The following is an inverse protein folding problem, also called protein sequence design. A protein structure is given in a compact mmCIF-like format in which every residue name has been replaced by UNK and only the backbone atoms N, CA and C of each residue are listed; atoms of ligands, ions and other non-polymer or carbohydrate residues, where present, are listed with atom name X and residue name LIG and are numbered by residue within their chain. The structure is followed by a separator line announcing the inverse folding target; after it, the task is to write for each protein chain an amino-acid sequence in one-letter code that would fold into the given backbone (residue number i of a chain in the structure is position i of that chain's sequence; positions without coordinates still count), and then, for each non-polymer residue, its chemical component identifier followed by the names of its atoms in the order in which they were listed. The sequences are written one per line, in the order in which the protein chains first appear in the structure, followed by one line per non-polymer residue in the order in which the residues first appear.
data_IF_630314071797
#
_entry.id   IF_630314071797
#
_cell.length_a   1.000
_cell.length_b   1.000
_cell.length_c   1.000
_cell.angle_alpha   90.00
_cell.angle_beta   90.00
_cell.angle_gamma   90.00
#
_symmetry.space_group_name_H-M   'P 1'
#
loop_
_entity.id
_entity.type
_entity.pdbx_description
1 polymer ?
#
# COMPACT_ATOMS: atom_id res chain seq x y z
N UNK A 1 -47.26 14.16 -4.34
CA UNK A 1 -45.86 12.64 -4.00
C UNK A 1 -45.23 12.82 -2.90
N UNK A 2 -45.15 12.58 -1.46
CA UNK A 2 -44.30 12.86 -0.76
C UNK A 2 -43.16 12.27 -0.80
N UNK A 3 -42.24 13.21 -0.73
CA UNK A 3 -41.09 13.78 -0.97
C UNK A 3 -40.02 12.76 0.10
N UNK A 4 -39.66 11.88 -0.64
CA UNK A 4 -38.89 10.70 0.79
C UNK A 4 -37.22 11.01 0.93
N UNK A 5 -37.07 11.71 2.59
CA UNK A 5 -35.78 11.81 2.38
C UNK A 5 -34.86 10.44 2.75
N UNK A 6 -33.41 10.26 2.24
CA UNK A 6 -32.98 9.41 2.36
C UNK A 6 -31.89 9.67 3.08
N UNK A 7 -32.06 9.64 4.45
CA UNK A 7 -30.58 9.65 5.33
C UNK A 7 -30.13 8.59 5.35
N UNK A 8 -28.28 8.42 4.92
CA UNK A 8 -27.40 7.53 4.99
C UNK A 8 -26.16 7.62 6.16
N UNK A 9 -26.04 6.74 6.91
CA UNK A 9 -24.57 6.70 7.36
C UNK A 9 -23.62 6.32 7.14
N UNK A 10 -23.19 6.94 6.89
CA UNK A 10 -21.77 6.33 5.39
C UNK A 10 -20.64 5.59 6.76
N UNK A 11 -20.88 6.36 8.03
CA UNK A 11 -19.91 5.73 9.41
C UNK A 11 -20.00 4.46 9.77
N UNK A 12 -21.34 3.72 9.68
CA UNK A 12 -21.99 3.14 10.06
C UNK A 12 -21.49 1.76 8.74
N UNK A 13 -21.78 2.42 7.90
CA UNK A 13 -21.45 1.50 6.62
C UNK A 13 -20.05 1.09 6.08
N UNK A 14 -19.41 2.14 6.29
CA UNK A 14 -17.56 1.92 6.48
C UNK A 14 -17.65 0.94 7.52
N UNK A 15 -18.35 0.90 8.63
CA UNK A 15 -17.44 -0.25 9.90
C UNK A 15 -18.19 -1.45 8.90
N UNK A 16 -19.07 -1.33 8.29
CA UNK A 16 -19.67 -3.24 8.20
C UNK A 16 -19.11 -3.79 6.87
N UNK A 17 -18.25 -3.06 5.88
CA UNK A 17 -17.57 -3.01 4.73
C UNK A 17 -16.25 -2.87 5.14
N UNK A 18 -15.63 -2.88 6.62
CA UNK A 18 -14.41 -2.92 7.02
C UNK A 18 -15.04 -4.54 7.67
N UNK A 19 -15.34 -4.66 8.41
CA UNK A 19 -15.63 -5.87 8.75
C UNK A 19 -16.06 -7.59 7.81
N UNK A 20 -16.75 -6.68 6.72
CA UNK A 20 -17.22 -8.18 5.80
C UNK A 20 -15.48 -8.29 5.36
N UNK A 21 -14.66 -7.33 4.99
CA UNK A 21 -13.44 -7.39 4.45
C UNK A 21 -12.66 -7.96 5.24
N UNK A 22 -12.66 -8.10 6.90
CA UNK A 22 -11.79 -8.51 7.37
C UNK A 22 -11.95 -10.52 7.51
N UNK A 23 -13.18 -10.44 7.33
CA UNK A 23 -14.37 -11.91 7.49
C UNK A 23 -13.93 -12.92 6.14
N UNK A 24 -13.33 -12.22 4.88
CA UNK A 24 -13.04 -12.16 3.81
C UNK A 24 -11.73 -13.15 3.79
N UNK A 25 -11.40 -12.12 4.42
CA UNK A 25 -9.72 -12.18 4.24
C UNK A 25 -9.21 -13.53 5.29
N UNK A 26 -10.02 -13.63 6.07
CA UNK A 26 -9.93 -14.64 7.32
C UNK A 26 -8.73 -14.77 8.34
N UNK A 27 -8.72 -15.79 9.29
CA UNK A 27 -7.43 -15.80 10.27
C UNK A 27 -6.03 -16.17 9.73
N UNK A 28 -6.32 -16.56 8.78
CA UNK A 28 -4.64 -17.15 8.89
C UNK A 28 -3.96 -16.08 7.55
N UNK A 29 -4.37 -14.48 7.44
CA UNK A 29 -3.35 -13.69 7.02
C UNK A 29 -2.92 -12.59 8.32
N UNK A 30 -1.80 -12.58 8.31
CA UNK A 30 -0.20 -12.01 9.08
C UNK A 30 -0.85 -10.61 8.14
N UNK A 31 -0.83 -9.24 8.96
CA UNK A 31 -0.85 -8.00 7.69
C UNK A 31 0.46 -8.05 7.73
N UNK A 32 1.86 -8.24 9.21
CA UNK A 32 2.45 -8.05 9.36
C UNK A 32 3.79 -8.18 8.33
N UNK A 33 3.48 -10.11 8.09
CA UNK A 33 4.08 -10.86 7.17
C UNK A 33 3.67 -10.35 6.06
N UNK A 34 2.84 -9.72 5.47
CA UNK A 34 2.07 -9.40 4.02
C UNK A 34 2.81 -8.23 3.51
N UNK A 35 3.16 -7.09 4.26
CA UNK A 35 3.92 -5.52 4.50
C UNK A 35 5.15 -6.04 4.04
N UNK A 36 6.00 -7.31 4.89
CA UNK A 36 7.65 -7.46 4.92
C UNK A 36 7.65 -7.60 3.98
N UNK A 37 6.45 -8.39 3.19
CA UNK A 37 7.20 -9.48 1.64
C UNK A 37 6.93 -8.26 0.76
N UNK A 38 5.68 -7.36 1.01
CA UNK A 38 5.64 -6.75 0.17
C UNK A 38 6.59 -5.88 0.16
N UNK A 39 7.28 -5.31 1.00
CA UNK A 39 8.12 -4.39 1.19
C UNK A 39 9.60 -4.79 0.61
N UNK A 40 10.01 -6.10 0.68
CA UNK A 40 10.90 -7.20 -0.09
C UNK A 40 10.66 -6.78 -1.64
N UNK A 41 9.68 -6.87 -1.73
CA UNK A 41 9.15 -7.67 -3.84
C UNK A 41 9.38 -6.21 -4.09
N UNK A 42 9.18 -5.02 -3.57
CA UNK A 42 9.86 -3.69 -3.99
C UNK A 42 11.54 -3.48 -3.93
N UNK A 43 12.28 -3.80 -3.00
CA UNK A 43 13.18 -3.53 -3.33
C UNK A 43 14.08 -4.57 -4.18
N UNK A 44 13.28 -5.84 -4.44
CA UNK A 44 13.81 -6.43 -6.00
C UNK A 44 13.20 -5.62 -6.91
N UNK A 45 12.30 -5.21 -7.00
CA UNK A 45 11.40 -4.75 -8.34
C UNK A 45 12.40 -3.78 -8.83
N UNK A 46 13.43 -2.93 -8.22
CA UNK A 46 14.56 -1.76 -8.57
C UNK A 46 15.84 -2.17 -7.97
N UNK A 47 16.37 -3.66 -7.78
CA UNK A 47 17.36 -4.42 -7.69
C UNK A 47 18.14 -4.37 -8.85
N UNK A 48 18.83 -3.70 -9.21
CA UNK A 48 20.08 -4.05 -10.35
C UNK A 48 20.15 -3.19 -11.59
N UNK A 49 19.27 -2.18 -11.06
CA UNK A 49 19.67 -0.90 -11.98
C UNK A 49 20.40 -0.52 -12.83
N UNK A 50 20.84 -0.28 -13.89
CA UNK A 50 21.72 0.58 -14.27
C UNK A 50 21.96 1.86 -14.30
N UNK A 51 23.10 2.35 -14.48
CA UNK A 51 23.10 3.58 -14.50
C UNK A 51 22.06 4.79 -15.11
N UNK A 52 21.27 4.23 -16.03
CA UNK A 52 20.55 5.08 -16.93
C UNK A 52 18.93 5.05 -15.89
N UNK A 53 18.29 3.37 -15.73
CA UNK A 53 16.92 3.49 -14.89
C UNK A 53 17.83 4.01 -13.53
N UNK A 54 18.55 4.39 -12.92
CA UNK A 54 18.62 4.42 -11.80
C UNK A 54 18.29 6.30 -12.04
N UNK A 55 19.06 6.98 -12.96
CA UNK A 55 18.94 8.00 -12.74
C UNK A 55 17.23 8.32 -13.17
N UNK A 56 16.29 7.65 -13.98
CA UNK A 56 14.94 7.65 -14.12
C UNK A 56 14.44 7.57 -12.83
N UNK A 57 14.71 6.15 -12.00
CA UNK A 57 14.27 5.98 -10.59
C UNK A 57 14.66 7.32 -10.04
N UNK A 58 15.44 7.93 -9.65
CA UNK A 58 15.84 8.85 -8.73
C UNK A 58 15.09 10.19 -9.12
N UNK A 59 14.83 10.49 -10.46
CA UNK A 59 14.21 11.64 -10.77
C UNK A 59 12.31 11.15 -10.74
N UNK A 60 12.10 10.12 -10.93
CA UNK A 60 10.77 9.73 -10.21
C UNK A 60 10.49 10.13 -8.46
N UNK A 61 11.19 9.28 -7.43
CA UNK A 61 11.38 9.49 -6.41
C UNK A 61 11.19 11.14 -5.85
N UNK A 62 12.15 12.08 -6.86
CA UNK A 62 12.46 13.35 -5.99
C UNK A 62 10.86 13.60 -7.47
N UNK A 63 10.21 13.33 -7.77
CA UNK A 63 8.97 13.89 -8.29
C UNK A 63 7.80 13.73 -7.43
N UNK A 64 8.30 12.36 -6.32
CA UNK A 64 7.13 11.96 -5.57
C UNK A 64 5.95 10.88 -6.38
N UNK A 65 6.58 10.43 -7.45
CA UNK A 65 6.07 9.19 -8.63
C UNK A 65 6.10 7.62 -7.43
N UNK A 66 7.44 7.80 -6.97
CA UNK A 66 7.59 6.59 -6.79
C UNK A 66 8.24 7.05 -5.31
N UNK A 67 7.69 5.56 -4.65
CA UNK A 67 8.67 5.90 -2.91
C UNK A 67 9.90 5.47 -2.93
N UNK A 68 10.47 6.25 -1.64
CA UNK A 68 12.24 6.17 -1.45
C UNK A 68 12.59 4.67 -0.83
N UNK A 69 13.50 4.00 -1.26
CA UNK A 69 13.63 2.75 -0.53
C UNK A 69 14.26 3.42 0.75
N UNK A 70 13.99 2.20 1.93
CA UNK A 70 14.85 2.58 2.95
C UNK A 70 15.57 1.62 3.23
N UNK A 71 16.67 1.93 2.30
CA UNK A 71 17.76 1.17 2.47
C UNK A 71 18.58 0.99 3.91
N UNK A 72 17.90 0.18 4.36
CA UNK A 72 19.06 0.01 5.86
C UNK A 72 21.05 -0.29 5.70
N UNK A 73 21.19 0.86 5.55
CA UNK A 73 22.59 1.26 5.73
C UNK A 73 22.99 -0.18 6.42
N UNK A 74 23.56 -1.25 6.48
CA UNK A 74 24.57 -2.13 6.94
C UNK A 74 25.69 -0.95 6.70
N UNK A 75 25.99 -0.27 8.22
CA UNK A 75 27.59 -0.21 8.11
C UNK A 75 28.35 -1.01 8.52
N UNK A 76 29.70 -1.54 7.46
CA UNK A 76 30.32 -2.34 7.30
C UNK A 76 31.08 -1.95 9.22
#
# INVERSE_FOLDING_TARGET
MADLEFAYDLTLDEARRRSAVLEAIGDHWDPVAVLAEEQKAYDMLYSNLDDEQQLVYDELVRARMLPERITAHVSD
#
